data_IF_123721793785
#
_entry.id   IF_123721793785
#
_cell.length_a   1.000
_cell.length_b   1.000
_cell.length_c   1.000
_cell.angle_alpha   90.00
_cell.angle_beta   90.00
_cell.angle_gamma   90.00
#
_symmetry.space_group_name_H-M   'P 1'
#
loop_
_entity.id
_entity.type
_entity.pdbx_description
1 polymer ?
#
# COMPACT_ATOMS: atom_id res chain seq x y z
N UNK A 1 36.49 -11.63 -0.60
CA UNK A 1 35.66 -11.87 -0.90
C UNK A 1 34.34 -11.75 -1.15
N UNK A 2 33.78 -10.71 -2.30
CA UNK A 2 32.56 -10.13 -2.22
C UNK A 2 31.50 -10.97 -3.05
N UNK A 3 30.83 -11.63 -1.97
CA UNK A 3 29.88 -12.51 -2.77
C UNK A 3 28.46 -11.62 -2.84
N UNK A 4 27.71 -11.48 -4.17
CA UNK A 4 27.18 -10.48 -4.61
C UNK A 4 25.76 -11.86 -4.95
N UNK A 5 24.60 -11.64 -4.12
CA UNK A 5 23.22 -12.16 -4.17
C UNK A 5 22.46 -12.01 -5.27
N UNK A 6 22.50 -12.61 -6.18
CA UNK A 6 21.30 -12.30 -7.29
C UNK A 6 19.79 -12.29 -6.71
N UNK A 7 19.07 -11.65 -6.90
CA UNK A 7 17.50 -11.83 -6.04
C UNK A 7 16.94 -12.90 -7.37
N UNK A 8 16.49 -13.85 -7.01
CA UNK A 8 15.61 -14.02 -7.91
C UNK A 8 14.15 -14.38 -7.75
N UNK A 9 13.22 -13.65 -8.15
CA UNK A 9 11.86 -13.59 -8.10
C UNK A 9 11.76 -14.39 -9.60
N UNK A 10 10.80 -15.25 -8.85
CA UNK A 10 9.67 -16.02 -9.84
C UNK A 10 8.51 -15.80 -9.98
N UNK A 11 8.33 -15.23 -11.10
CA UNK A 11 6.42 -14.88 -11.52
C UNK A 11 5.91 -15.94 -11.92
N UNK A 12 5.63 -16.69 -11.53
CA UNK A 12 4.30 -17.28 -12.09
C UNK A 12 3.25 -17.00 -12.28
N UNK A 13 2.48 -16.44 -13.12
CA UNK A 13 1.01 -16.07 -13.57
C UNK A 13 0.84 -16.72 -14.73
N UNK A 14 -0.47 -17.78 -13.92
CA UNK A 14 -1.19 -18.80 -14.77
C UNK A 14 -2.45 -17.48 -15.20
N UNK A 15 -2.91 -17.11 -16.41
CA UNK A 15 -3.49 -16.68 -16.54
C UNK A 15 -4.67 -18.03 -17.53
N UNK A 16 -5.81 -18.16 -16.91
CA UNK A 16 -6.99 -18.69 -17.42
C UNK A 16 -7.90 -18.11 -18.49
N UNK A 17 -8.01 -18.05 -19.62
CA UNK A 17 -8.74 -17.72 -20.66
C UNK A 17 -10.15 -18.55 -20.78
N UNK A 18 -11.30 -17.98 -20.35
CA UNK A 18 -12.78 -18.12 -20.75
C UNK A 18 -13.37 -17.08 -21.70
N UNK A 19 -13.52 -17.35 -22.48
CA UNK A 19 -14.42 -16.12 -23.06
C UNK A 19 -16.08 -16.48 -22.34
N UNK A 20 -16.52 -14.83 -22.30
CA UNK A 20 -17.38 -14.83 -21.58
C UNK A 20 -18.38 -14.27 -20.60
N UNK A 21 -18.76 -12.61 -20.12
CA UNK A 21 -18.23 -11.55 -19.36
C UNK A 21 -17.06 -11.44 -18.95
N UNK A 22 -16.08 -10.37 -19.19
CA UNK A 22 -15.21 -10.47 -18.75
C UNK A 22 -14.50 -10.45 -17.25
N UNK A 23 -14.34 -12.00 -17.22
CA UNK A 23 -13.91 -11.95 -15.52
C UNK A 23 -12.58 -12.95 -15.78
N UNK A 24 -11.29 -12.26 -15.31
CA UNK A 24 -10.07 -12.80 -14.90
C UNK A 24 -9.59 -13.33 -13.74
N UNK A 25 -9.31 -13.96 -13.28
CA UNK A 25 -9.08 -14.72 -12.41
C UNK A 25 -7.30 -14.98 -12.15
N UNK A 26 -6.50 -14.35 -11.36
CA UNK A 26 -4.86 -14.25 -11.58
C UNK A 26 -4.82 -14.78 -10.24
N UNK A 27 -3.79 -15.52 -9.91
CA UNK A 27 -2.75 -16.21 -9.15
C UNK A 27 -1.33 -15.46 -9.27
N UNK A 28 -0.91 -15.04 -8.36
CA UNK A 28 0.44 -14.57 -8.11
C UNK A 28 1.18 -15.53 -6.68
N UNK A 29 2.65 -15.99 -6.76
CA UNK A 29 3.48 -16.34 -6.21
C UNK A 29 4.49 -15.45 -6.14
N UNK A 30 5.24 -15.25 -5.05
CA UNK A 30 6.21 -14.42 -4.99
C UNK A 30 7.43 -15.15 -3.68
N UNK A 31 8.27 -15.19 -3.81
CA UNK A 31 9.35 -15.50 -3.03
C UNK A 31 10.89 -14.65 -3.35
N UNK A 32 11.53 -14.18 -2.09
CA UNK A 32 12.23 -13.27 -1.86
C UNK A 32 13.47 -13.95 -0.42
N UNK A 33 14.55 -13.57 -0.87
CA UNK A 33 15.77 -14.33 0.09
C UNK A 33 16.68 -13.32 0.45
N UNK A 34 17.15 -12.52 1.18
CA UNK A 34 18.33 -11.60 1.20
C UNK A 34 19.82 -12.48 1.34
N UNK A 35 20.41 -12.56 1.50
CA UNK A 35 21.76 -13.02 2.35
C UNK A 35 23.00 -11.90 2.44
N UNK A 36 23.61 -11.57 3.50
CA UNK A 36 24.62 -10.86 3.48
C UNK A 36 25.51 -11.39 4.41
N UNK A 37 26.95 -10.50 4.30
CA UNK A 37 28.08 -10.73 5.22
C UNK A 37 28.08 -9.55 6.12
N UNK A 38 27.49 -9.30 6.53
CA UNK A 38 27.35 -7.82 7.16
C UNK A 38 26.68 -7.78 8.57
N UNK A 39 26.77 -6.74 9.42
CA UNK A 39 25.39 -7.01 10.27
C UNK A 39 23.88 -6.30 9.42
N UNK A 40 23.98 -5.96 8.68
CA UNK A 40 22.72 -5.76 7.82
C UNK A 40 22.73 -5.64 6.69
N UNK A 41 21.71 -6.49 6.38
CA UNK A 41 21.15 -5.84 4.85
C UNK A 41 21.23 -4.69 4.09
N UNK A 42 21.75 -4.55 2.94
CA UNK A 42 21.75 -3.33 2.02
C UNK A 42 20.01 -2.51 2.05
N UNK A 43 19.79 -1.39 2.93
CA UNK A 43 18.33 -0.90 2.79
C UNK A 43 17.62 -0.73 1.63
N UNK A 44 18.41 -0.44 0.18
CA UNK A 44 17.96 -0.41 -0.90
C UNK A 44 17.02 -1.81 -1.82
N UNK A 45 17.60 -3.23 -0.76
CA UNK A 45 17.14 -4.24 -0.50
C UNK A 45 15.52 -4.49 -0.04
N UNK A 46 15.71 -3.93 1.03
CA UNK A 46 14.19 -3.97 2.23
C UNK A 46 13.46 -2.67 2.06
N UNK A 47 13.79 -2.06 1.07
CA UNK A 47 13.03 -0.56 0.85
C UNK A 47 12.15 -0.82 -0.60
N UNK A 48 10.66 0.26 -0.49
CA UNK A 48 9.55 0.12 -1.51
C UNK A 48 8.72 -1.80 -1.59
N UNK A 49 9.20 -2.59 -0.48
CA UNK A 49 8.09 -3.66 -0.35
C UNK A 49 7.37 -3.76 -0.22
N UNK A 50 6.56 -2.83 0.87
CA UNK A 50 4.82 -2.88 1.00
C UNK A 50 5.21 -3.45 2.46
N UNK A 51 6.26 -2.91 3.73
CA UNK A 51 6.70 -4.03 4.32
C UNK A 51 6.90 -4.96 4.72
N UNK A 52 7.27 -5.75 3.49
CA UNK A 52 7.52 -6.88 3.37
C UNK A 52 9.55 -7.17 3.58
N UNK A 53 10.14 -5.63 3.19
CA UNK A 53 11.81 -5.98 3.52
C UNK A 53 12.20 -5.87 5.18
N UNK A 54 13.30 -6.90 4.90
CA UNK A 54 13.95 -6.76 6.01
C UNK A 54 15.27 -5.81 6.15
N UNK A 55 15.70 -5.33 7.47
CA UNK A 55 17.69 -4.72 7.55
C UNK A 55 18.33 -6.02 8.10
N UNK A 56 17.93 -7.31 8.48
CA UNK A 56 17.92 -8.00 8.81
C UNK A 56 19.56 -8.56 7.43
N UNK A 57 20.15 -9.27 8.46
CA UNK A 57 21.34 -9.85 7.25
C UNK A 57 20.73 -10.97 6.20
N UNK A 58 20.14 -11.70 7.04
CA UNK A 58 19.40 -13.06 6.27
C UNK A 58 18.13 -12.68 6.54
N UNK A 59 17.54 -12.65 5.65
CA UNK A 59 15.92 -12.37 6.04
C UNK A 59 14.93 -13.08 4.58
N UNK A 60 14.06 -13.21 4.44
CA UNK A 60 13.04 -13.87 3.38
C UNK A 60 11.78 -13.65 3.39
N UNK A 61 10.85 -13.81 2.66
CA UNK A 61 9.70 -13.91 2.85
C UNK A 61 8.84 -14.83 1.47
N UNK A 62 7.86 -15.51 0.88
CA UNK A 62 7.39 -16.17 0.45
C UNK A 62 5.47 -15.30 0.63
N UNK A 63 5.10 -14.93 -0.75
CA UNK A 63 3.78 -14.32 -0.51
C UNK A 63 2.83 -14.94 -1.75
N UNK A 64 1.65 -15.20 -1.50
CA UNK A 64 1.04 -16.20 -2.50
C UNK A 64 -0.56 -15.26 -2.31
N UNK A 65 -1.04 -15.20 -3.62
CA UNK A 65 -2.25 -14.92 -3.04
C UNK A 65 -3.22 -15.15 -4.90
N UNK A 66 -4.15 -14.35 -4.24
CA UNK A 66 -5.51 -14.49 -5.79
C UNK A 66 -5.82 -13.30 -5.97
N UNK A 67 -6.30 -12.37 -7.50
CA UNK A 67 -7.20 -11.67 -7.33
C UNK A 67 -8.06 -11.99 -8.31
N UNK A 68 -9.43 -11.30 -8.80
CA UNK A 68 -10.60 -11.40 -8.89
C UNK A 68 -10.73 -10.19 -9.81
N UNK A 69 -11.25 -10.19 -11.04
CA UNK A 69 -11.65 -8.77 -11.95
C UNK A 69 -12.75 -9.28 -13.14
N UNK A 70 -13.52 -8.52 -12.36
CA UNK A 70 -14.50 -8.75 -13.19
C UNK A 70 -15.34 -7.48 -14.02
N UNK A 71 -15.60 -7.04 -15.14
CA UNK A 71 -16.21 -5.87 -15.73
C UNK A 71 -17.73 -6.61 -15.79
N UNK A 72 -18.66 -5.91 -15.57
CA UNK A 72 -20.12 -6.20 -15.31
C UNK A 72 -20.41 -5.47 -16.89
N UNK A 73 -20.00 -4.37 -17.04
CA UNK A 73 -20.64 -3.63 -18.20
C UNK A 73 -19.20 -2.20 -18.66
N UNK A 74 -19.51 -1.78 -19.68
CA UNK A 74 -19.23 -0.04 -19.97
C UNK A 74 -18.54 0.35 -19.08
N UNK A 75 -19.60 0.76 -17.97
CA UNK A 75 -18.89 1.63 -17.00
C UNK A 75 -18.42 1.16 -15.10
N UNK A 76 -18.88 -0.54 -15.10
CA UNK A 76 -19.09 -1.11 -13.98
C UNK A 76 -18.23 -2.47 -13.95
N UNK A 77 -16.92 -2.24 -13.14
CA UNK A 77 -15.94 -3.12 -12.79
C UNK A 77 -16.35 -3.54 -10.92
N UNK A 78 -16.04 -4.64 -10.55
CA UNK A 78 -15.25 -4.90 -9.71
C UNK A 78 -13.87 -5.94 -9.90
N UNK A 79 -13.29 -5.30 -8.53
CA UNK A 79 -11.92 -6.08 -7.84
C UNK A 79 -11.82 -6.19 -7.00
N UNK A 80 -11.47 -7.47 -6.18
CA UNK A 80 -10.83 -7.96 -5.04
C UNK A 80 -9.47 -8.66 -5.33
N UNK A 81 -9.05 -8.53 -4.17
CA UNK A 81 -7.97 -9.58 -4.05
C UNK A 81 -7.37 -10.06 -2.28
N UNK A 82 -7.00 -10.96 -2.15
CA UNK A 82 -6.32 -11.33 -1.13
C UNK A 82 -5.03 -12.29 -1.20
N UNK A 83 -3.34 -11.81 -0.24
CA UNK A 83 -2.57 -12.51 -0.64
C UNK A 83 -2.63 -12.47 0.90
N UNK A 84 -2.06 -13.60 1.46
CA UNK A 84 -0.54 -13.85 2.28
C UNK A 84 0.68 -14.07 2.05
N UNK A 85 1.41 -13.77 3.21
CA UNK A 85 2.60 -13.67 3.04
C UNK A 85 3.25 -14.61 4.37
N UNK A 86 4.15 -15.18 4.37
CA UNK A 86 5.04 -15.75 5.81
C UNK A 86 6.75 -15.60 5.28
N UNK A 87 7.11 -15.09 6.27
CA UNK A 87 8.65 -15.01 6.08
C UNK A 87 9.83 -14.91 7.50
N UNK A 88 10.64 -15.25 7.43
CA UNK A 88 11.92 -15.07 8.42
C UNK A 88 12.84 -13.58 8.50
N UNK A 89 12.96 -13.53 9.81
CA UNK A 89 13.92 -12.30 10.00
C UNK A 89 12.82 -11.23 9.33
N UNK A 90 11.59 -10.97 9.39
CA UNK A 90 10.96 -9.66 9.18
C UNK A 90 10.29 -9.63 10.09
N UNK A 91 9.18 -8.65 9.65
CA UNK A 91 8.47 -7.73 11.21
C UNK A 91 7.39 -9.09 11.66
N UNK A 92 6.82 -10.09 10.87
CA UNK A 92 6.18 -10.85 11.56
C UNK A 92 6.48 -12.41 10.61
N UNK A 93 5.98 -13.44 11.21
CA UNK A 93 6.28 -14.75 10.19
C UNK A 93 5.32 -14.66 9.60
N UNK A 94 3.95 -14.59 9.55
CA UNK A 94 2.85 -14.81 9.04
C UNK A 94 2.15 -13.68 9.14
N UNK A 95 1.66 -13.12 7.95
CA UNK A 95 0.36 -11.83 7.99
C UNK A 95 -0.77 -12.40 6.80
N UNK A 96 -1.29 -11.21 6.72
CA UNK A 96 -2.41 -10.98 5.38
C UNK A 96 -1.69 -9.66 4.94
N UNK A 97 -1.44 -9.60 3.92
CA UNK A 97 -0.97 -8.80 2.92
C UNK A 97 -1.73 -7.87 2.45
N UNK A 98 -2.64 -8.53 1.60
CA UNK A 98 -3.89 -7.94 1.10
C UNK A 98 -5.12 -8.29 1.11
N UNK A 99 -6.24 -8.11 1.56
CA UNK A 99 -7.42 -7.81 1.89
C UNK A 99 -8.82 -6.93 1.34
N UNK A 100 -9.02 -7.10 -0.55
CA UNK A 100 -9.87 -5.49 -0.65
C UNK A 100 -10.81 -6.05 -1.63
N UNK A 101 -11.47 -4.93 -1.81
CA UNK A 101 -12.68 -5.25 -2.60
C UNK A 101 -12.89 -3.54 -3.20
N UNK A 102 -12.76 -3.77 -4.47
CA UNK A 102 -13.26 -2.40 -5.15
C UNK A 102 -14.36 -2.20 -6.18
N UNK A 103 -15.24 -1.14 -5.91
CA UNK A 103 -15.94 -1.11 -6.85
C UNK A 103 -15.84 0.22 -7.60
N UNK A 104 -15.89 -0.05 -8.73
CA UNK A 104 -15.47 1.08 -9.98
C UNK A 104 -16.44 1.56 -10.74
N UNK A 105 -17.02 2.84 -10.97
CA UNK A 105 -17.96 3.38 -11.83
C UNK A 105 -17.12 4.18 -12.84
N UNK A 106 -16.65 4.14 -14.12
CA UNK A 106 -15.99 4.76 -14.68
C UNK A 106 -14.62 5.22 -14.14
N UNK A 107 -14.29 6.62 -13.63
CA UNK A 107 -13.13 7.00 -13.21
C UNK A 107 -12.97 7.20 -11.23
N UNK A 108 -14.86 6.56 -11.04
CA UNK A 108 -15.21 6.83 -9.58
C UNK A 108 -14.86 5.16 -9.04
N UNK A 109 -14.18 5.44 -8.09
CA UNK A 109 -13.58 4.19 -7.02
C UNK A 109 -14.00 4.23 -5.92
N UNK A 110 -14.72 3.02 -5.28
CA UNK A 110 -14.49 2.86 -3.68
C UNK A 110 -13.99 1.72 -3.67
N UNK A 111 -12.71 1.66 -2.57
CA UNK A 111 -12.11 0.58 -2.36
C UNK A 111 -12.16 0.27 -0.72
N UNK A 112 -12.31 -0.86 -0.29
CA UNK A 112 -12.37 -0.97 1.16
C UNK A 112 -11.61 -2.45 1.50
N UNK A 113 -10.59 -2.10 2.16
CA UNK A 113 -9.57 -3.12 2.80
C UNK A 113 -7.96 -2.81 2.60
N UNK A 114 -7.52 -3.46 2.44
CA UNK A 114 -5.89 -3.48 2.36
C UNK A 114 -5.17 -3.71 1.41
N UNK A 115 -5.00 -2.91 0.26
CA UNK A 115 -4.68 -3.02 -0.76
C UNK A 115 -3.19 -2.34 -0.96
N UNK A 116 -2.12 -2.97 -2.07
CA UNK A 116 -0.87 -2.27 -1.88
C UNK A 116 -1.26 -1.45 -3.18
N UNK A 117 -0.69 -0.14 -2.76
CA UNK A 117 -0.91 0.93 -3.91
C UNK A 117 0.29 1.60 -4.10
N UNK A 118 0.94 1.97 -5.40
CA UNK A 118 2.40 2.30 -6.06
C UNK A 118 1.99 3.63 -6.40
N UNK A 119 1.76 4.87 -5.26
CA UNK A 119 1.73 6.22 -5.71
C UNK A 119 0.67 6.80 -5.66
N UNK A 120 -0.71 6.71 -5.60
CA UNK A 120 -1.80 7.71 -5.66
C UNK A 120 -1.22 9.09 -5.14
N UNK A 121 -1.69 10.13 -6.00
CA UNK A 121 -2.28 10.50 -6.99
C UNK A 121 -1.47 10.24 -8.46
N UNK A 122 -0.07 10.66 -8.02
CA UNK A 122 0.94 10.61 -8.81
C UNK A 122 1.74 9.23 -8.86
N UNK A 123 1.90 8.96 -10.13
CA UNK A 123 2.81 7.22 -10.20
C UNK A 123 4.02 7.65 -10.34
N UNK A 124 4.97 7.05 -9.13
CA UNK A 124 6.09 6.87 -9.10
C UNK A 124 6.88 5.88 -9.52
N UNK A 125 8.15 5.79 -10.16
CA UNK A 125 8.97 4.70 -10.66
C UNK A 125 9.15 4.04 -9.38
N UNK A 126 8.90 3.27 -8.71
CA UNK A 126 9.47 2.19 -7.89
C UNK A 126 11.06 1.97 -7.40
N UNK A 127 11.42 2.14 -8.55
CA UNK A 127 13.24 1.80 -8.87
C UNK A 127 13.89 3.19 -8.59
N UNK A 128 13.16 4.34 -8.81
CA UNK A 128 14.19 5.43 -8.26
C UNK A 128 13.26 6.26 -7.74
N UNK A 129 12.42 5.76 -6.42
CA UNK A 129 12.11 6.87 -5.73
C UNK A 129 11.95 5.82 -4.06
N UNK A 130 11.78 6.51 -2.81
CA UNK A 130 11.17 5.60 -1.52
C UNK A 130 10.05 5.76 -1.43
N UNK A 131 8.58 6.52 -2.60
CA UNK A 131 7.83 7.05 -1.90
C UNK A 131 7.58 8.30 -1.33
N UNK A 132 6.41 8.51 -1.28
CA UNK A 132 6.03 9.84 -0.97
C UNK A 132 6.52 10.43 0.82
N UNK A 133 6.50 11.62 0.93
CA UNK A 133 6.70 11.97 2.24
C UNK A 133 5.80 11.37 3.40
N UNK A 134 4.27 11.74 2.84
CA UNK A 134 3.03 11.71 3.07
C UNK A 134 2.75 10.22 3.48
N UNK A 135 2.71 9.58 2.33
CA UNK A 135 2.86 8.57 1.66
C UNK A 135 3.80 7.53 0.95
N UNK A 136 4.39 6.26 1.99
CA UNK A 136 5.60 5.66 1.30
C UNK A 136 4.98 4.44 0.96
N UNK A 137 5.41 3.48 0.15
CA UNK A 137 5.42 2.03 0.00
C UNK A 137 6.64 1.39 0.67
N UNK A 138 6.83 1.18 1.67
CA UNK A 138 7.59 1.15 2.91
C UNK A 138 6.61 0.22 4.51
N UNK A 139 5.68 0.73 4.25
CA UNK A 139 4.89 0.07 5.21
C UNK A 139 3.92 -0.99 4.62
N UNK A 140 2.96 -1.94 5.32
CA UNK A 140 2.33 -3.05 5.17
C UNK A 140 0.68 -1.71 4.60
N UNK A 141 0.26 -2.50 3.50
CA UNK A 141 -0.99 -1.68 3.04
C UNK A 141 -2.07 -1.19 4.51
N UNK A 142 -2.79 -0.54 4.80
CA UNK A 142 -3.62 -0.18 5.86
C UNK A 142 -5.03 -0.34 5.36
N UNK A 143 -5.59 -1.46 6.24
CA UNK A 143 -7.43 -1.48 6.03
C UNK A 143 -7.64 -0.29 6.25
N UNK A 144 -8.18 0.35 5.14
CA UNK A 144 -9.33 1.58 4.78
C UNK A 144 -10.29 1.61 3.83
N UNK A 145 -11.22 2.27 4.20
CA UNK A 145 -12.63 2.59 3.55
C UNK A 145 -11.55 4.17 2.18
N UNK A 146 -11.97 3.50 1.08
CA UNK A 146 -11.07 4.73 -0.09
C UNK A 146 -12.02 5.37 -0.88
N UNK A 147 -12.65 6.68 -1.17
CA UNK A 147 -13.19 6.79 -2.60
C UNK A 147 -12.13 7.58 -3.15
N UNK A 148 -12.04 7.35 -4.45
CA UNK A 148 -11.46 7.67 -5.24
C UNK A 148 -11.64 8.32 -6.89
N UNK A 149 -11.42 9.15 -7.63
CA UNK A 149 -11.19 9.46 -8.64
C UNK A 149 -9.82 9.15 -9.22
N UNK A 150 -9.73 8.24 -10.03
CA UNK A 150 -9.07 7.22 -10.60
C UNK A 150 -7.75 8.47 -11.96
N UNK A 151 -8.27 9.12 -12.40
CA UNK A 151 -8.28 9.81 -13.62
C UNK A 151 -8.42 11.10 -13.70
N UNK A 152 -8.06 12.13 -14.38
CA UNK A 152 -8.52 13.17 -14.44
C UNK A 152 -9.76 13.46 -14.74
N UNK A 153 -10.93 13.90 -13.85
CA UNK A 153 -12.28 14.23 -14.36
C UNK A 153 -12.42 15.96 -14.98
N UNK A 154 -12.36 16.24 -16.13
CA UNK A 154 -12.37 17.30 -16.68
C UNK A 154 -13.88 18.20 -15.97
N UNK A 155 -13.45 19.15 -15.72
CA UNK A 155 -14.89 20.32 -14.99
C UNK A 155 -15.84 20.42 -16.29
N UNK A 156 -16.73 20.79 -16.31
CA UNK A 156 -18.03 20.68 -17.20
C UNK A 156 -18.09 21.87 -17.49
N UNK A 157 -18.15 22.13 -18.68
CA UNK A 157 -18.26 23.90 -19.57
C UNK A 157 -16.52 24.69 -19.84
N UNK A 158 -15.62 23.91 -18.86
CA UNK A 158 -13.84 24.57 -18.95
C UNK A 158 -13.36 23.81 -20.25
N UNK A 159 -14.15 22.90 -21.54
CA UNK A 159 -13.60 22.82 -22.38
C UNK A 159 -12.60 22.02 -22.73
N UNK A 160 -12.24 21.42 -21.49
CA UNK A 160 -10.99 20.37 -21.21
C UNK A 160 -9.60 21.03 -20.91
N UNK A 161 -9.77 22.35 -20.23
CA UNK A 161 -8.75 23.44 -19.94
C UNK A 161 -8.67 22.99 -18.23
N UNK A 162 -9.29 22.58 -17.54
CA UNK A 162 -9.09 22.01 -16.54
C UNK A 162 -10.10 20.95 -16.03
N UNK A 163 -8.97 20.14 -15.27
CA UNK A 163 -9.55 18.52 -15.04
C UNK A 163 -8.72 18.54 -13.41
N UNK A 164 -9.40 17.82 -12.50
CA UNK A 164 -8.96 16.97 -11.04
C UNK A 164 -9.13 16.17 -11.17
N UNK A 165 -8.24 14.85 -10.28
CA UNK A 165 -8.26 13.88 -9.20
C UNK A 165 -8.06 13.93 -7.82
N UNK A 166 -8.25 12.69 -7.63
CA UNK A 166 -7.92 12.71 -6.11
C UNK A 166 -8.57 11.64 -5.17
N UNK A 167 -8.80 11.48 -3.92
CA UNK A 167 -8.83 10.70 -2.27
C UNK A 167 -9.53 10.90 -1.61
N UNK A 168 -10.22 10.39 -1.21
CA UNK A 168 -10.69 10.48 0.73
C UNK A 168 -10.29 9.27 0.93
N UNK A 169 -9.54 9.21 2.39
CA UNK A 169 -9.49 7.64 3.08
C UNK A 169 -9.70 7.57 4.29
N UNK A 170 -9.87 6.44 4.89
CA UNK A 170 -10.13 6.46 6.37
C UNK A 170 -9.61 5.08 6.38
N UNK A 171 -9.02 4.94 7.59
CA UNK A 171 -8.01 3.10 8.08
C UNK A 171 -7.96 3.61 9.29
N UNK A 172 -7.36 2.45 9.89
CA UNK A 172 -6.86 2.02 11.26
C UNK A 172 -5.93 1.05 10.40
N UNK A 173 -4.34 1.78 12.23
CA UNK A 173 -3.14 0.92 11.96
C UNK A 173 -3.64 -0.73 12.25
N UNK A 174 -3.00 -1.67 12.10
CA UNK A 174 -2.75 -2.64 12.47
C UNK A 174 -1.09 -2.93 12.55
N UNK A 175 -0.79 -2.91 13.66
CA UNK A 175 0.38 -3.71 13.88
C UNK A 175 0.67 -5.09 14.35
N UNK A 176 -0.56 -5.94 15.01
CA UNK A 176 -0.32 -7.20 15.63
C UNK A 176 0.94 -7.24 16.64
N UNK A 177 0.47 -6.29 17.70
CA UNK A 177 1.42 -5.93 18.92
C UNK A 177 2.99 -5.45 18.66
N UNK A 178 3.09 -5.26 16.83
CA UNK A 178 4.40 -4.93 16.94
C UNK A 178 5.02 -4.07 18.23
N UNK A 179 4.41 -2.66 18.49
CA UNK A 179 4.49 -1.89 19.40
C UNK A 179 4.86 -2.08 20.31
N UNK A 180 3.73 -2.78 20.74
CA UNK A 180 4.27 -3.37 22.35
C UNK A 180 5.30 -4.42 22.10
N UNK A 181 5.24 -5.22 21.48
CA UNK A 181 6.49 -6.36 21.68
C UNK A 181 8.09 -5.67 21.54
N UNK A 182 7.72 -4.52 21.05
CA UNK A 182 8.87 -3.56 20.26
C UNK A 182 9.55 -2.82 21.75
N UNK A 183 8.43 -1.82 22.32
CA UNK A 183 8.81 -1.18 23.40
C UNK A 183 9.59 -1.71 24.62
N UNK A 184 10.60 -0.98 24.89
CA UNK A 184 11.23 -1.50 26.48
C UNK A 184 10.06 -1.22 27.60
N UNK A 185 10.40 -2.38 28.84
CA UNK A 185 9.53 -1.53 29.78
C UNK A 185 9.88 -0.05 30.05
N UNK A 186 8.56 0.52 31.01
CA UNK A 186 8.74 1.59 31.25
C UNK A 186 8.69 3.10 30.27
N UNK A 187 8.15 2.36 28.56
CA UNK A 187 7.98 3.05 27.73
C UNK A 187 6.29 3.23 27.30
N UNK A 188 6.29 3.90 26.43
CA UNK A 188 5.19 4.45 25.95
C UNK A 188 4.80 4.08 24.37
N UNK A 189 4.22 3.21 24.25
CA UNK A 189 3.49 2.77 22.82
C UNK A 189 1.77 3.29 22.48
N UNK A 190 1.70 2.87 21.05
CA UNK A 190 0.08 3.86 20.69
C UNK A 190 -0.52 2.69 20.17
N UNK A 191 -1.91 2.16 20.72
CA UNK A 191 -2.83 1.11 20.18
C UNK A 191 -3.84 1.27 19.44
N UNK A 192 -4.08 1.36 18.11
CA UNK A 192 -5.79 1.42 17.77
C UNK A 192 -5.57 2.72 16.89
N UNK A 193 -4.78 3.02 16.86
CA UNK A 193 -4.54 4.28 15.94
C UNK A 193 -5.38 4.64 14.61
N UNK A 194 -6.04 5.73 14.40
CA UNK A 194 -6.79 5.58 13.18
C UNK A 194 -5.69 6.58 11.75
N UNK A 195 -6.28 6.11 10.38
CA UNK A 195 -5.81 6.91 9.79
C UNK A 195 -6.78 7.56 8.78
N UNK A 196 -6.37 8.40 8.32
CA UNK A 196 -6.98 9.63 7.26
C UNK A 196 -6.09 10.00 6.51
N UNK A 197 -6.35 10.20 4.75
CA UNK A 197 -5.14 10.66 3.67
C UNK A 197 -6.42 11.32 2.97
N UNK A 198 -5.99 12.42 2.08
CA UNK A 198 -6.71 12.76 0.90
C UNK A 198 -5.84 13.40 0.35
N UNK A 199 -6.47 13.27 -1.21
CA UNK A 199 -5.42 14.20 -1.88
C UNK A 199 -6.51 15.01 -3.02
N UNK A 200 -6.04 16.12 -3.81
CA UNK A 200 -6.92 16.73 -4.73
C UNK A 200 -5.66 17.21 -5.75
N UNK A 201 -5.74 16.58 -7.17
CA UNK A 201 -4.42 17.36 -8.11
C UNK A 201 -5.42 17.90 -8.91
N UNK A 202 -4.91 18.87 -9.55
CA UNK A 202 -5.33 19.95 -10.83
C UNK A 202 -4.87 20.03 -12.11
N UNK A 203 -4.99 19.75 -12.99
CA UNK A 203 -4.68 19.59 -14.02
C UNK A 203 -4.81 20.59 -15.22
N UNK A 204 -4.25 21.79 -15.23
CA UNK A 204 -4.16 22.50 -16.23
C UNK A 204 -3.90 22.81 -17.60
N UNK A 205 -4.47 22.52 -18.54
CA UNK A 205 -4.13 22.74 -19.92
C UNK A 205 -4.63 21.86 -20.87
N UNK A 206 -4.88 22.00 -22.34
CA UNK A 206 -5.72 21.39 -23.14
C UNK A 206 -4.91 20.92 -24.07
N UNK A 207 -4.46 19.48 -24.13
CA UNK A 207 -3.46 18.60 -24.89
C UNK A 207 -3.89 18.68 -26.37
N UNK A 208 -5.16 18.83 -26.92
CA UNK A 208 -5.76 19.02 -27.96
C UNK A 208 -5.15 20.72 -28.92
N UNK A 209 -5.07 21.51 -27.78
CA UNK A 209 -4.54 23.22 -28.37
C UNK A 209 -3.25 23.13 -27.91
N UNK A 210 -2.65 22.76 -27.12
CA UNK A 210 -1.36 22.93 -26.22
C UNK A 210 -0.83 21.79 -25.91
N UNK A 211 0.68 21.68 -26.52
CA UNK A 211 1.42 20.78 -26.04
C UNK A 211 1.99 20.44 -24.32
N UNK A 212 0.99 21.47 -23.43
CA UNK A 212 1.83 21.55 -22.57
C UNK A 212 0.93 21.62 -21.55
N UNK A 213 0.61 21.21 -20.67
CA UNK A 213 -0.02 20.65 -19.28
C UNK A 213 0.80 21.45 -18.10
N UNK A 214 0.27 21.67 -17.04
CA UNK A 214 0.46 21.82 -15.21
C UNK A 214 -0.49 21.00 -14.66
N UNK A 215 0.86 20.52 -13.39
CA UNK A 215 -0.23 19.99 -13.05
C UNK A 215 0.40 20.31 -11.63
N UNK A 216 -0.56 20.54 -10.29
CA UNK A 216 -0.67 20.73 -9.40
C UNK A 216 -1.51 20.59 -7.98
N UNK A 217 -1.03 19.92 -6.58
CA UNK A 217 -2.04 19.48 -5.97
C UNK A 217 -1.70 19.85 -4.66
N UNK A 218 -2.71 18.87 -3.50
CA UNK A 218 -2.48 18.61 -2.12
C UNK A 218 -2.60 16.96 -2.01
N UNK A 219 -1.32 17.03 -1.16
CA UNK A 219 -1.53 15.84 -0.12
C UNK A 219 -1.47 15.84 1.22
N UNK A 220 -2.42 15.25 1.91
CA UNK A 220 -2.33 15.05 3.23
C UNK A 220 -2.70 13.49 3.90
N UNK A 221 -1.59 13.67 4.71
CA UNK A 221 -2.59 12.06 5.55
C UNK A 221 -1.79 12.27 7.41
N UNK A 222 -2.84 11.88 8.01
CA UNK A 222 -2.52 12.28 9.53
C UNK A 222 -2.61 10.53 10.45
N UNK A 223 -2.03 10.45 11.40
CA UNK A 223 -2.86 9.94 12.49
C UNK A 223 -3.63 10.96 13.23
N UNK A 224 -4.74 10.05 13.56
CA UNK A 224 -5.48 10.40 14.83
C UNK A 224 -5.78 9.73 15.99
N UNK A 225 -6.61 9.86 16.66
CA UNK A 225 -6.81 8.64 17.89
C UNK A 225 -6.56 7.22 18.59
N UNK A 226 -6.94 6.84 19.06
CA UNK A 226 -5.74 5.57 19.77
C UNK A 226 -5.65 5.44 21.24
N UNK A 227 -5.04 4.69 21.88
CA UNK A 227 -4.73 4.62 23.48
C UNK A 227 -3.59 4.86 23.15
N UNK A 228 -3.17 5.70 24.15
CA UNK A 228 -1.79 5.81 24.79
C UNK A 228 -1.44 4.75 26.04
N UNK A 229 -0.83 3.78 25.42
CA UNK A 229 -0.57 2.61 26.58
C UNK A 229 1.10 2.67 27.59
N UNK A 230 0.92 2.27 28.50
CA UNK A 230 3.11 2.38 28.78
C UNK A 230 2.96 0.72 29.44
N UNK A 231 4.02 0.11 28.29
CA UNK A 231 4.68 -1.03 29.02
C UNK A 231 5.42 -1.17 30.40
N UNK A 232 4.38 -1.58 31.72
CA UNK A 232 5.21 -1.54 32.81
C UNK A 232 6.34 -2.54 32.75
N UNK A 233 6.88 -2.80 33.93
CA UNK A 233 8.76 -3.55 34.53
C UNK A 233 8.04 -5.04 34.73
N UNK A 234 6.90 -5.65 34.63
CA UNK A 234 6.09 -6.76 34.75
C UNK A 234 5.94 -7.00 33.88
N UNK A 235 6.00 -6.31 32.77
CA UNK A 235 5.23 -6.60 31.25
C UNK A 235 3.70 -6.91 31.07
N UNK A 236 3.11 -6.14 31.90
CA UNK A 236 1.58 -5.48 32.26
C UNK A 236 1.40 -4.51 31.19
N UNK A 237 0.51 -4.30 30.54
CA UNK A 237 0.20 -2.91 30.03
C UNK A 237 -0.57 -1.96 30.08
N UNK A 238 -0.90 -0.61 31.00
CA UNK A 238 -1.42 0.35 31.47
C UNK A 238 -1.75 1.26 30.45
N UNK A 239 -2.82 1.43 30.95
CA UNK A 239 -3.75 2.78 29.57
C UNK A 239 -3.18 4.09 30.19
N UNK A 240 -2.66 4.64 29.67
CA UNK A 240 -2.77 5.96 30.14
C UNK A 240 -3.42 6.99 29.90
N UNK A 241 -3.78 7.24 28.35
CA UNK A 241 -4.86 8.06 27.97
C UNK A 241 -6.10 7.68 26.94
N UNK A 242 -7.29 7.77 27.08
CA UNK A 242 -7.94 6.95 26.20
C UNK A 242 -8.54 8.19 24.74
N UNK A 243 -7.85 8.03 23.33
CA UNK A 243 -8.23 9.26 22.21
C UNK A 243 -9.29 8.95 21.39
#
# INVERSE_FOLDING_TARGET
>A
MKLYVTLFSVLLAASAWGQQAETVLTYNVETSATVSNGKYAPVWLSSNRFGMGSVENNNGYLRAGINFEKILNHNWKIESGFQMASGFNVSSNFWIQQAYADFSWKMLNISIGAKERMGFPLEKNSRLTTGWMTEGINTRPIPQIRGEIKDFLEIPGLKGWLAFKGHIAYGKFMDSKWQENFVKPGSTYTKGTMYHSKSILFRLGNKNKLPLDFEFGIIMATQFAGDRMKLNADGSSELLIDM
#
